data_IF_989609335096
#
_entry.id   IF_989609335096
#
_cell.length_a   1.000
_cell.length_b   1.000
_cell.length_c   1.000
_cell.angle_alpha   90.00
_cell.angle_beta   90.00
_cell.angle_gamma   90.00
#
_symmetry.space_group_name_H-M   'P 1'
#
loop_
_entity.id
_entity.type
_entity.pdbx_description
1 polymer ?
#
# COMPACT_ATOMS: atom_id res chain seq x y z
N UNK A 1 -12.41 3.92 -13.40
CA UNK A 1 -13.66 3.00 -12.44
C UNK A 1 -13.74 3.99 -10.45
N UNK A 2 -12.22 3.70 -10.08
CA UNK A 2 -11.88 4.72 -8.49
C UNK A 2 -13.49 5.56 -8.70
N UNK A 3 -12.93 6.50 -8.90
CA UNK A 3 -13.43 7.94 -9.14
C UNK A 3 -14.99 8.16 -9.18
N UNK A 4 -15.53 6.93 -10.02
CA UNK A 4 -17.55 6.75 -9.84
C UNK A 4 -17.81 6.43 -8.93
N UNK A 5 -17.11 5.73 -8.21
CA UNK A 5 -17.18 4.60 -6.81
C UNK A 5 -17.21 5.67 -6.13
N UNK A 6 -16.10 6.49 -5.71
CA UNK A 6 -16.10 7.74 -4.99
C UNK A 6 -16.93 8.73 -4.61
N UNK A 7 -17.54 9.16 -5.84
CA UNK A 7 -18.46 10.42 -5.85
C UNK A 7 -20.14 9.80 -5.57
N UNK A 8 -20.28 8.22 -6.37
CA UNK A 8 -21.17 7.56 -5.20
C UNK A 8 -21.59 7.37 -3.61
N UNK A 9 -20.49 6.79 -3.40
CA UNK A 9 -20.11 6.94 -1.94
C UNK A 9 -19.97 8.51 -1.19
N UNK A 10 -19.40 9.40 -1.72
CA UNK A 10 -19.87 10.67 -1.11
C UNK A 10 -21.23 11.77 -1.29
N UNK A 11 -21.83 11.20 -2.33
CA UNK A 11 -23.54 11.86 -2.83
C UNK A 11 -23.99 11.09 -3.12
N UNK A 12 -24.63 10.16 -2.12
CA UNK A 12 -25.15 8.65 -1.89
C UNK A 12 -26.39 8.60 -2.72
N UNK A 13 -27.36 10.06 -2.51
CA UNK A 13 -28.14 10.74 -3.02
C UNK A 13 -28.00 11.26 -4.37
N UNK A 14 -27.32 11.21 -5.16
CA UNK A 14 -26.81 11.71 -6.58
C UNK A 14 -26.95 10.98 -7.43
N UNK A 15 -28.60 11.17 -8.30
CA UNK A 15 -28.88 10.40 -9.26
C UNK A 15 -27.95 10.42 -10.75
N UNK A 16 -27.47 12.13 -10.86
CA UNK A 16 -26.60 11.67 -11.78
C UNK A 16 -25.20 10.80 -12.18
N UNK A 17 -24.38 10.58 -10.76
CA UNK A 17 -23.64 9.72 -11.07
C UNK A 17 -24.19 7.98 -11.53
N UNK A 18 -23.33 7.78 -12.82
CA UNK A 18 -23.52 6.68 -13.47
C UNK A 18 -24.78 6.08 -13.42
N UNK A 19 -25.18 4.34 -13.68
CA UNK A 19 -26.59 4.38 -13.97
C UNK A 19 -27.20 3.44 -12.55
N UNK A 20 -28.11 3.35 -11.83
CA UNK A 20 -29.16 2.98 -10.73
C UNK A 20 -28.39 1.10 -10.49
N UNK A 21 -28.01 0.79 -11.09
CA UNK A 21 -27.33 -0.72 -11.23
C UNK A 21 -25.90 -0.32 -10.46
N UNK A 22 -25.17 0.32 -10.78
CA UNK A 22 -23.81 0.81 -10.59
C UNK A 22 -24.28 1.48 -9.44
N UNK A 23 -24.87 1.90 -9.18
CA UNK A 23 -24.53 3.07 -7.64
C UNK A 23 -25.37 2.20 -6.34
N UNK A 24 -26.44 0.86 -6.93
CA UNK A 24 -26.76 0.06 -5.82
C UNK A 24 -25.19 -0.87 -5.41
N UNK A 25 -25.05 -1.56 -6.39
CA UNK A 25 -23.51 -2.53 -6.88
C UNK A 25 -22.27 -1.40 -5.87
N UNK A 26 -21.82 -0.42 -6.14
CA UNK A 26 -21.03 0.58 -5.46
C UNK A 26 -21.44 0.80 -4.39
N UNK A 27 -22.48 1.05 -3.64
CA UNK A 27 -22.89 1.36 -2.05
C UNK A 27 -22.74 -0.35 -1.65
N UNK A 28 -23.24 -1.51 -2.25
CA UNK A 28 -23.48 -3.03 -1.55
C UNK A 28 -21.68 -3.18 -1.47
N UNK A 29 -20.78 -2.73 -2.33
CA UNK A 29 -19.74 -3.45 -2.64
C UNK A 29 -18.41 -2.47 -1.45
N UNK A 30 -18.68 -1.61 -1.62
CA UNK A 30 -17.87 -0.58 -0.86
C UNK A 30 -18.23 0.63 0.06
N UNK A 31 -17.53 1.06 0.75
CA UNK A 31 -17.62 1.83 2.33
C UNK A 31 -16.63 3.05 2.01
N UNK A 32 -17.18 3.94 2.63
CA UNK A 32 -15.94 5.04 2.48
C UNK A 32 -15.49 5.79 3.77
N UNK A 33 -14.42 5.17 3.80
CA UNK A 33 -13.78 5.83 5.49
C UNK A 33 -13.24 7.70 4.92
N UNK A 34 -13.73 8.50 5.97
CA UNK A 34 -13.38 9.63 5.45
C UNK A 34 -12.46 10.35 7.07
N UNK A 35 -11.20 10.76 6.27
CA UNK A 35 -10.41 11.28 7.51
C UNK A 35 -10.95 12.62 7.76
N UNK A 36 -9.83 13.89 8.22
CA UNK A 36 -10.22 15.53 8.27
C UNK A 36 -10.06 15.50 6.97
N UNK A 37 -8.96 15.20 6.23
CA UNK A 37 -8.45 15.76 5.06
C UNK A 37 -8.47 15.21 3.16
N UNK A 38 -9.27 13.87 3.67
CA UNK A 38 -9.57 13.28 2.66
C UNK A 38 -10.48 11.98 2.56
N UNK A 39 -10.79 11.68 1.46
CA UNK A 39 -11.65 10.63 1.74
C UNK A 39 -10.98 9.12 0.90
N UNK A 40 -11.25 7.51 1.15
CA UNK A 40 -11.10 6.81 0.54
C UNK A 40 -11.78 5.70 0.63
N UNK A 41 -12.06 4.77 -0.85
CA UNK A 41 -12.99 4.04 -0.66
C UNK A 41 -12.19 2.25 -0.12
N UNK A 42 -12.88 1.98 0.56
CA UNK A 42 -12.69 0.87 0.95
C UNK A 42 -13.49 -0.41 0.60
N UNK A 43 -12.82 -1.55 0.61
CA UNK A 43 -13.38 -3.12 0.92
C UNK A 43 -13.20 -4.33 1.59
N UNK A 44 -13.91 -4.34 2.02
CA UNK A 44 -13.71 -5.44 3.56
C UNK A 44 -12.61 -4.51 4.20
N UNK A 45 -13.13 -3.65 4.66
CA UNK A 45 -12.14 -2.59 5.96
C UNK A 45 -10.85 -1.99 5.46
N UNK A 46 -10.40 -2.39 4.15
CA UNK A 46 -9.37 -2.28 3.88
C UNK A 46 -8.98 -1.32 2.55
N UNK A 47 -8.58 -0.28 2.56
CA UNK A 47 -8.21 0.34 1.22
C UNK A 47 -8.55 -0.25 -0.27
N UNK A 48 -9.03 0.15 -1.08
CA UNK A 48 -9.01 -0.04 -2.47
C UNK A 48 -7.85 0.49 -3.25
N UNK A 49 -6.69 -0.60 -3.52
CA UNK A 49 -5.46 0.13 -4.15
C UNK A 49 -5.66 0.42 -5.53
N UNK A 50 -5.43 1.36 -6.32
CA UNK A 50 -6.08 2.22 -7.12
C UNK A 50 -4.75 1.73 -8.55
N UNK A 51 -5.06 2.00 -9.61
CA UNK A 51 -3.93 1.69 -10.82
C UNK A 51 -2.55 2.12 -10.54
N UNK A 52 -2.93 3.19 -10.08
CA UNK A 52 -1.99 4.44 -9.74
C UNK A 52 -0.97 4.38 -8.46
N UNK A 53 -1.73 3.51 -7.51
CA UNK A 53 -1.09 3.05 -6.27
C UNK A 53 -0.20 1.57 -6.27
N UNK A 54 -0.42 1.15 -7.40
CA UNK A 54 -0.25 -0.17 -7.43
C UNK A 54 0.90 -0.48 -7.48
N UNK A 55 1.69 0.44 -7.77
CA UNK A 55 3.31 0.02 -7.73
C UNK A 55 3.82 0.03 -6.90
N UNK A 56 3.48 1.28 -5.90
CA UNK A 56 4.04 1.47 -4.40
C UNK A 56 3.49 0.28 -3.06
N UNK A 57 2.23 0.12 -3.34
CA UNK A 57 1.77 -0.87 -2.83
C UNK A 57 2.38 -2.36 -2.59
N UNK A 58 2.69 -2.79 -3.98
CA UNK A 58 3.94 -3.61 -4.45
C UNK A 58 5.60 -3.67 -3.71
N UNK A 59 5.88 -2.43 -4.18
CA UNK A 59 7.42 -2.34 -3.42
C UNK A 59 7.12 -2.41 -2.31
N UNK A 60 6.34 -1.90 -1.18
CA UNK A 60 6.23 -1.66 0.17
C UNK A 60 5.43 -3.30 0.99
N UNK A 61 4.97 -3.98 0.09
CA UNK A 61 4.56 -5.25 0.73
C UNK A 61 5.41 -6.16 0.49
N UNK A 62 6.09 -6.19 -0.53
CA UNK A 62 7.38 -7.07 -1.25
C UNK A 62 8.56 -6.62 -0.33
N UNK A 63 9.18 -5.68 -0.15
CA UNK A 63 9.97 -4.77 1.13
C UNK A 63 9.82 -5.73 2.61
N UNK A 64 8.26 -4.87 3.15
CA UNK A 64 7.55 -5.74 3.97
C UNK A 64 7.86 -7.05 4.71
N UNK A 65 7.51 -7.69 3.56
CA UNK A 65 7.26 -9.31 3.36
C UNK A 65 9.16 -9.83 3.17
N UNK A 66 10.33 -8.99 3.48
CA UNK A 66 11.92 -9.53 3.49
C UNK A 66 11.78 -10.00 2.19
N UNK A 67 11.54 -9.24 1.41
CA UNK A 67 11.66 -10.55 -0.27
C UNK A 67 11.22 -11.42 -0.77
N UNK A 68 10.02 -11.86 -0.35
CA UNK A 68 9.59 -12.97 0.03
C UNK A 68 8.74 -13.85 -1.37
N UNK A 69 8.74 -14.45 -1.08
CA UNK A 69 7.97 -15.32 -2.90
C UNK A 69 6.65 -15.00 -2.94
N UNK A 70 5.62 -15.32 -3.95
CA UNK A 70 4.87 -14.73 -4.34
C UNK A 70 3.18 -15.11 -3.48
N UNK A 71 3.35 -16.06 -2.34
CA UNK A 71 2.65 -16.34 -1.45
C UNK A 71 2.83 -15.49 -0.44
N UNK A 72 4.07 -15.08 0.01
CA UNK A 72 4.57 -14.13 1.08
C UNK A 72 4.22 -12.69 0.80
N UNK A 73 4.19 -12.68 -0.04
CA UNK A 73 3.61 -11.33 -0.61
C UNK A 73 2.33 -10.73 -1.14
N UNK A 74 1.99 -11.99 -1.47
CA UNK A 74 0.36 -11.70 -1.17
C UNK A 74 -0.44 -11.87 -0.05
N UNK A 75 -0.23 -12.71 0.49
CA UNK A 75 -0.47 -12.80 2.43
C UNK A 75 -0.44 -10.91 2.71
N UNK A 76 0.83 -10.75 2.90
CA UNK A 76 1.44 -8.58 3.32
C UNK A 76 0.40 -8.03 2.47
N UNK A 77 0.25 -7.90 0.80
CA UNK A 77 -0.95 -7.22 0.17
C UNK A 77 -2.32 -7.51 1.14
N UNK A 78 -2.33 -8.72 1.06
CA UNK A 78 -4.22 -9.31 2.03
C UNK A 78 -4.21 -8.42 2.88
N UNK A 79 -3.25 -7.96 3.79
CA UNK A 79 -3.66 -7.99 5.40
C UNK A 79 -3.64 -6.30 5.30
N UNK A 80 -3.14 -5.40 4.00
CA UNK A 80 -3.32 -4.22 4.20
C UNK A 80 -4.20 -3.69 3.23
N UNK A 81 -4.00 -4.07 2.04
CA UNK A 81 -4.94 -3.58 0.82
C UNK A 81 -6.42 -4.51 -0.05
N UNK A 82 -7.31 -3.94 -0.20
CA UNK A 82 -8.37 -4.79 -1.41
C UNK A 82 -7.88 -4.44 -2.87
N UNK A 83 -8.33 -5.02 -3.62
CA UNK A 83 -8.57 -4.88 -5.25
C UNK A 83 -7.30 -5.29 -5.74
N UNK A 84 -6.07 -5.63 -5.40
CA UNK A 84 -4.86 -6.21 -5.80
C UNK A 84 -5.16 -7.12 -6.60
N UNK A 85 -4.68 -7.02 -7.98
CA UNK A 85 -5.08 -8.40 -8.58
C UNK A 85 -3.60 -9.51 -8.59
N UNK A 86 -4.06 -10.67 -8.04
CA UNK A 86 -2.85 -11.83 -7.88
C UNK A 86 -1.95 -11.88 -8.84
N UNK A 87 -2.37 -12.16 -10.35
CA UNK A 87 -1.70 -12.16 -11.32
C UNK A 87 -0.41 -11.05 -11.45
N UNK A 88 -1.08 -9.59 -11.07
CA UNK A 88 -0.05 -8.50 -10.57
C UNK A 88 1.28 -8.87 -9.84
N UNK A 89 0.95 -9.45 -8.50
CA UNK A 89 1.77 -9.84 -7.62
C UNK A 89 2.65 -10.66 -8.23
N UNK A 90 2.05 -11.80 -8.66
CA UNK A 90 3.27 -12.66 -9.43
C UNK A 90 4.44 -12.35 -10.15
N UNK A 91 3.89 -11.26 -11.14
CA UNK A 91 4.67 -11.00 -12.47
C UNK A 91 5.65 -9.64 -11.61
N UNK A 92 5.58 -8.70 -10.12
CA UNK A 92 6.03 -8.09 -9.54
C UNK A 92 7.18 -8.90 -9.26
N UNK A 93 6.91 -10.15 -8.16
CA UNK A 93 7.84 -10.62 -7.70
C UNK A 93 8.92 -11.34 -8.68
N UNK A 94 8.06 -12.17 -10.06
CA UNK A 94 9.46 -12.62 -11.23
C UNK A 94 10.41 -11.48 -11.24
N UNK A 95 9.52 -10.40 -10.92
CA UNK A 95 10.80 -9.37 -11.90
C UNK A 95 11.87 -8.29 -11.19
N UNK A 96 11.51 -8.55 -9.72
CA UNK A 96 11.86 -7.41 -8.70
C UNK A 96 13.65 -8.07 -8.48
N UNK A 97 14.43 -7.33 -9.01
CA UNK A 97 15.85 -7.09 -9.47
C UNK A 97 16.64 -7.53 -8.36
N UNK A 98 16.59 -7.84 -6.98
CA UNK A 98 17.16 -8.08 -5.91
C UNK A 98 16.68 -9.25 -6.05
N UNK A 99 15.11 -10.06 -5.74
CA UNK A 99 15.05 -11.67 -5.92
C UNK A 99 15.75 -12.30 -6.97
N UNK A 100 16.12 -11.63 -8.27
CA UNK A 100 16.05 -11.67 -9.45
C UNK A 100 17.83 -12.82 -9.43
N UNK A 101 18.62 -11.74 -8.67
CA UNK A 101 20.04 -11.89 -8.92
C UNK A 101 20.36 -13.21 -8.04
N UNK A 102 19.05 -13.11 -6.87
CA UNK A 102 19.75 -14.28 -5.39
C UNK A 102 19.14 -15.88 -6.56
N UNK A 103 18.18 -15.74 -7.05
CA UNK A 103 17.66 -17.06 -7.82
C UNK A 103 18.26 -17.72 -9.01
N UNK A 104 19.63 -16.78 -9.78
CA UNK A 104 20.75 -16.93 -10.05
C UNK A 104 21.53 -17.72 -9.57
N UNK A 105 21.70 -17.14 -8.36
CA UNK A 105 23.52 -17.81 -7.70
C UNK A 105 23.14 -19.36 -7.20
N UNK A 106 21.78 -18.87 -6.36
CA UNK A 106 21.29 -20.61 -5.76
C UNK A 106 21.51 -21.96 -6.90
N UNK A 107 20.91 -21.21 -8.19
CA UNK A 107 20.79 -22.17 -8.91
C UNK A 107 21.84 -22.99 -10.10
N UNK A 108 23.27 -22.09 -9.59
CA UNK A 108 24.70 -22.35 -10.08
C UNK A 108 25.11 -23.56 -8.84
N UNK A 109 24.34 -23.15 -7.74
CA UNK A 109 25.22 -23.86 -6.41
C UNK A 109 24.34 -25.69 -6.66
N UNK A 110 23.35 -25.64 -7.32
CA UNK A 110 22.78 -26.97 -7.37
C UNK A 110 22.84 -27.90 -8.79
N UNK A 111 23.66 -27.43 -9.40
CA UNK A 111 24.03 -28.66 -10.34
C UNK A 111 24.88 -29.61 -9.75
N UNK A 112 25.00 -30.85 -9.85
CA UNK A 112 25.88 -31.82 -9.88
C UNK A 112 27.30 -31.99 -10.84
N UNK A 113 28.14 -32.00 -10.39
CA UNK A 113 29.01 -32.11 -11.17
C UNK A 113 28.72 -33.01 -12.97
N UNK A 114 28.47 -32.43 -13.73
CA UNK A 114 28.98 -33.12 -15.12
C UNK A 114 30.08 -33.24 -15.61
N UNK A 115 30.11 -34.88 -15.46
CA UNK A 115 31.75 -35.34 -15.89
C UNK A 115 31.64 -34.97 -17.39
N UNK A 116 33.18 -34.12 -17.93
CA UNK A 116 33.62 -33.92 -18.91
C UNK A 116 34.57 -35.42 -19.94
N UNK A 117 33.31 -35.08 -20.81
CA UNK A 117 33.69 -35.64 -22.23
C UNK A 117 33.77 -35.06 -23.56
N UNK A 118 34.81 -34.33 -24.00
CA UNK A 118 34.95 -33.20 -25.62
C UNK A 118 35.06 -34.00 -26.69
N UNK A 119 34.98 -33.60 -27.75
CA UNK A 119 35.03 -33.31 -28.87
C UNK A 119 35.15 -32.18 -29.69
N UNK A 120 36.02 -31.04 -29.38
CA UNK A 120 36.14 -30.28 -30.47
C UNK A 120 34.86 -29.65 -31.53
N UNK A 121 34.93 -28.18 -32.10
CA UNK A 121 34.38 -27.22 -33.08
C UNK A 121 34.70 -27.61 -34.39
N UNK A 122 34.49 -26.94 -35.37
CA UNK A 122 34.57 -25.48 -36.16
C UNK A 122 33.82 -24.25 -35.69
N UNK A 123 34.14 -23.45 -36.26
CA UNK A 123 33.66 -21.60 -36.02
C UNK A 123 32.47 -21.33 -36.83
N UNK A 124 31.69 -20.36 -35.94
CA UNK A 124 31.33 -19.12 -37.18
C UNK A 124 31.46 -17.77 -36.45
N UNK A 125 32.02 -16.59 -37.29
CA UNK A 125 32.28 -15.34 -36.64
C UNK A 125 30.99 -14.13 -36.82
N UNK A 126 31.02 -13.82 -35.75
CA UNK A 126 30.55 -12.26 -35.60
C UNK A 126 30.65 -11.23 -35.09
N UNK A 127 31.21 -10.05 -35.46
CA UNK A 127 32.08 -9.12 -35.03
C UNK A 127 31.02 -7.89 -34.08
N UNK A 128 31.85 -7.06 -32.92
CA UNK A 128 31.47 -5.76 -32.42
C UNK A 128 30.33 -6.56 -31.51
N UNK A 129 29.77 -5.53 -30.24
CA UNK A 129 30.44 -4.37 -29.52
C UNK A 129 30.85 -4.35 -28.38
N UNK A 130 31.36 -3.66 -27.68
CA UNK A 130 31.78 -3.38 -26.21
C UNK A 130 30.67 -2.63 -25.54
N UNK A 131 30.70 -2.91 -23.95
CA UNK A 131 30.99 -2.08 -22.83
C UNK A 131 31.09 -2.62 -21.65
N UNK A 132 32.13 -2.27 -20.51
CA UNK A 132 32.02 -2.53 -19.36
C UNK A 132 31.61 -1.80 -18.31
N UNK A 133 30.42 -1.28 -18.30
CA UNK A 133 30.05 -0.03 -17.80
C UNK A 133 28.50 -0.25 -16.61
N UNK A 134 28.27 -1.46 -17.13
CA UNK A 134 26.51 -2.16 -16.57
C UNK A 134 26.90 -2.04 -14.49
N UNK A 135 28.44 -2.98 -14.30
CA UNK A 135 28.85 -2.99 -13.10
C UNK A 135 28.52 -2.18 -12.31
N UNK A 136 29.31 -0.48 -12.77
CA UNK A 136 29.28 0.74 -11.93
C UNK A 136 27.86 1.00 -11.87
N UNK A 137 26.94 1.28 -12.66
CA UNK A 137 25.54 1.91 -12.98
C UNK A 137 24.95 0.67 -11.76
N UNK A 138 25.05 -0.21 -11.90
CA UNK A 138 23.94 -1.31 -10.75
C UNK A 138 24.98 -1.06 -9.48
N UNK A 139 26.47 -1.03 -9.23
CA UNK A 139 26.81 -0.32 -7.73
C UNK A 139 26.32 1.34 -8.05
N UNK A 140 26.09 2.03 -8.23
CA UNK A 140 25.61 3.19 -8.30
C UNK A 140 24.06 3.03 -7.24
N UNK A 141 22.83 2.43 -8.02
CA UNK A 141 21.81 2.06 -7.91
C UNK A 141 21.79 1.42 -6.41
N UNK A 142 22.71 0.49 -6.19
CA UNK A 142 23.11 0.03 -4.97
C UNK A 142 23.39 0.54 -3.79
N UNK A 143 24.10 1.82 -4.13
CA UNK A 143 24.69 2.66 -2.92
C UNK A 143 23.32 3.84 -2.55
N UNK A 144 22.92 4.41 -4.05
CA UNK A 144 21.33 5.22 -3.59
C UNK A 144 20.03 4.14 -3.14
N UNK A 145 20.09 3.13 -3.46
CA UNK A 145 18.55 2.54 -2.69
C UNK A 145 19.28 2.34 -1.23
N UNK A 146 20.31 2.18 -0.64
CA UNK A 146 21.03 1.88 0.88
C UNK A 146 21.53 2.46 1.51
N UNK A 147 21.27 3.95 1.25
CA UNK A 147 21.78 4.97 2.21
C UNK A 147 21.14 6.32 2.24
N UNK A 148 19.38 5.63 1.73
CA UNK A 148 18.51 6.55 2.70
C UNK A 148 17.96 6.00 3.58
N UNK A 149 17.78 6.76 4.94
CA UNK A 149 17.44 6.15 5.84
C UNK A 149 16.29 7.27 5.84
N UNK A 150 14.89 6.80 4.83
CA UNK A 150 13.64 7.18 4.78
C UNK A 150 13.14 7.51 6.16
N UNK A 151 13.38 8.59 6.93
CA UNK A 151 12.41 8.50 7.85
C UNK A 151 11.50 9.73 7.45
N UNK A 152 10.14 8.92 6.85
CA UNK A 152 9.39 9.62 5.78
C UNK A 152 8.05 9.14 6.55
N UNK A 153 7.78 9.52 7.15
CA UNK A 153 6.07 9.33 7.02
C UNK A 153 5.15 9.89 6.52
N UNK A 154 5.18 9.62 5.07
CA UNK A 154 4.91 10.48 4.02
C UNK A 154 3.99 8.85 2.86
N UNK A 155 3.21 9.35 2.34
CA UNK A 155 2.10 9.76 1.92
C UNK A 155 0.79 8.93 1.42
N UNK A 156 -0.47 9.01 1.87
CA UNK A 156 -1.32 8.04 1.22
C UNK A 156 -1.94 9.10 -0.35
N UNK A 157 -1.48 10.09 0.00
CA UNK A 157 -2.34 11.70 -0.57
C UNK A 157 -1.10 12.01 -1.31
N UNK A 158 -1.45 12.74 -2.34
CA UNK A 158 -0.17 13.89 -2.73
C UNK A 158 0.03 15.10 -2.71
N UNK A 159 0.84 15.68 -2.19
CA UNK A 159 1.32 16.99 -2.10
C UNK A 159 0.47 18.35 -2.41
N UNK A 160 0.27 19.24 -0.83
CA UNK A 160 -0.14 20.67 -1.87
C UNK A 160 0.66 21.57 -0.16
N UNK A 161 0.58 23.04 -0.85
CA UNK A 161 1.14 23.68 0.58
C UNK A 161 0.70 24.23 1.54
N UNK A 162 1.45 24.61 2.78
CA UNK A 162 1.27 24.89 4.12
C UNK A 162 0.85 26.76 4.11
N UNK A 163 -0.14 26.91 4.61
CA UNK A 163 -0.50 28.18 5.36
C UNK A 163 0.07 28.12 6.75
N UNK A 164 0.22 28.88 7.62
CA UNK A 164 1.60 29.46 8.73
C UNK A 164 -0.03 28.89 10.00
N UNK A 165 0.60 28.21 11.18
CA UNK A 165 -0.15 28.29 12.50
C UNK A 165 0.55 29.19 13.27
N UNK A 166 -0.34 29.50 14.05
CA UNK A 166 0.45 30.03 15.60
C UNK A 166 -0.26 29.77 16.65
N UNK A 167 0.43 29.37 17.30
CA UNK A 167 0.09 29.30 19.28
C UNK A 167 -1.71 28.19 19.79
N UNK A 168 -1.18 27.22 19.91
CA UNK A 168 -2.04 26.79 21.59
C UNK A 168 -1.35 26.05 22.24
N UNK A 169 -1.13 26.95 23.58
CA UNK A 169 -0.27 26.53 24.83
C UNK A 169 -0.87 27.00 26.05
N UNK A 170 -2.15 26.01 26.31
CA UNK A 170 -2.78 26.32 27.71
C UNK A 170 -3.53 24.77 28.16
N UNK A 171 -3.06 24.78 29.41
CA UNK A 171 -3.49 23.41 29.77
C UNK A 171 -5.24 23.61 29.90
N UNK A 172 -5.98 22.19 30.51
CA UNK A 172 -7.50 22.42 31.02
C UNK A 172 -7.22 22.98 32.42
N UNK A 173 -8.24 23.41 32.52
CA UNK A 173 -8.87 24.15 33.93
C UNK A 173 -9.73 23.09 34.08
N UNK A 174 -9.80 22.53 35.35
CA UNK A 174 -10.38 21.46 36.78
C UNK A 174 -11.26 22.57 36.82
N UNK A 175 -12.62 21.57 36.30
CA UNK A 175 -14.16 22.31 36.29
C UNK A 175 -14.79 21.31 37.85
N UNK A 176 -15.04 21.93 38.54
CA UNK A 176 -15.58 21.28 40.05
C UNK A 176 -17.24 20.73 40.06
N UNK A 177 -17.45 19.90 40.15
CA UNK A 177 -18.56 19.66 40.54
C UNK A 177 -19.36 20.09 41.88
N UNK A 178 -20.37 21.00 42.05
CA UNK A 178 -21.38 21.77 42.71
C UNK A 178 -23.06 20.91 43.14
N UNK A 179 -23.02 21.26 44.08
CA UNK A 179 -23.93 20.09 44.22
C UNK A 179 -25.75 21.32 44.47
N UNK A 180 -26.73 20.90 44.70
CA UNK A 180 -28.18 21.63 45.12
C UNK A 180 -29.14 20.36 45.15
N UNK A 181 -29.57 20.76 46.21
CA UNK A 181 -30.69 20.13 47.10
C UNK A 181 -32.48 19.52 46.80
N UNK A 182 -32.94 19.23 47.60
CA UNK A 182 -34.11 19.01 47.44
C UNK A 182 -35.18 19.24 48.37
N UNK A 183 -36.76 19.02 48.51
CA UNK A 183 -37.45 19.46 49.13
C UNK A 183 -38.69 18.31 48.42
N UNK A 184 -39.82 17.29 49.68
CA UNK A 184 -40.27 17.91 50.89
C UNK A 184 -42.02 18.35 50.45
N UNK A 185 -42.49 18.42 51.17
CA UNK A 185 -43.30 16.93 51.73
C UNK A 185 -44.92 16.59 51.20
N UNK A 186 -45.91 16.09 51.32
CA UNK A 186 -46.89 15.65 52.84
C UNK A 186 -47.69 14.67 52.49
N UNK A 187 -47.30 13.33 53.53
CA UNK A 187 -48.83 12.97 53.61
C UNK A 187 -50.52 13.33 53.27
N UNK A 188 -51.09 11.95 53.24
CA UNK A 188 -52.39 12.37 54.25
C UNK A 188 -52.82 10.72 53.66
N UNK A 189 -54.20 10.21 54.38
CA UNK A 189 -54.45 8.85 54.86
C UNK A 189 -56.31 8.61 54.65
N UNK A 190 -56.33 7.70 54.30
CA UNK A 190 -58.18 7.04 54.42
C UNK A 190 -59.16 7.53 54.26
N UNK A 191 -60.69 7.30 54.27
CA UNK A 191 -61.05 6.19 55.30
C UNK A 191 -60.67 4.50 54.60
#
# INVERSE_FOLDING_TARGET
>A
MYQKILMVLIQPKNTQVSTAQFRFWAKKMFTLSTTPTYHVVCHSGKPVATKECLYDVLVYCHRKSSHGGRDKTSAEVRQHYSWVPKELIARFVKHCPLCHGRRSTQRQHQQPPQQTSQLLLPPQQYPTTSAPLSALVMTLVRILYLLEPIQHTHSIYPSLPLPLLPLLLQPPTHLSIQTHPGSKDKLDSRP
#
